data_IF_267868379627
#
_entry.id   IF_267868379627
#
_cell.length_a   1.000
_cell.length_b   1.000
_cell.length_c   1.000
_cell.angle_alpha   90.00
_cell.angle_beta   90.00
_cell.angle_gamma   90.00
#
_symmetry.space_group_name_H-M   'P 1'
#
loop_
_entity.id
_entity.type
_entity.pdbx_description
1 polymer ?
#
# COMPACT_ATOMS: atom_id res chain seq x y z
N UNK A 1 4.15 -3.97 -13.47
CA UNK A 1 4.90 -2.19 -13.07
C UNK A 1 5.18 -2.84 -11.91
N UNK A 2 6.64 -2.29 -11.48
CA UNK A 2 7.50 -2.61 -10.57
C UNK A 2 7.59 -1.42 -9.89
N UNK A 3 7.89 -1.40 -8.57
CA UNK A 3 8.46 -0.37 -7.77
C UNK A 3 9.48 0.26 -8.44
N UNK A 4 9.03 1.84 -7.91
CA UNK A 4 10.08 2.44 -8.35
C UNK A 4 11.67 3.09 -7.37
N UNK A 5 12.34 3.55 -6.97
CA UNK A 5 13.06 4.23 -6.21
C UNK A 5 12.69 4.75 -5.11
N UNK A 6 11.37 4.98 -5.11
CA UNK A 6 11.19 6.28 -3.66
C UNK A 6 10.43 5.12 -3.46
N UNK A 7 9.64 3.83 -3.80
CA UNK A 7 9.21 3.25 -3.02
C UNK A 7 10.45 1.94 -2.38
N UNK A 8 11.17 1.98 -2.72
CA UNK A 8 12.17 1.23 -2.11
C UNK A 8 12.88 1.86 -0.98
N UNK A 9 13.18 3.36 -1.36
CA UNK A 9 13.10 4.29 -0.08
C UNK A 9 12.18 4.14 1.18
N UNK A 10 11.51 4.32 0.79
CA UNK A 10 10.21 4.46 2.22
C UNK A 10 10.45 2.73 2.61
N UNK A 11 10.74 1.47 1.94
CA UNK A 11 11.01 0.60 2.39
C UNK A 11 11.84 0.42 3.48
N UNK A 12 13.35 1.18 3.51
CA UNK A 12 14.17 1.43 3.76
C UNK A 12 13.97 1.91 4.70
N UNK A 13 13.40 3.26 4.84
CA UNK A 13 12.93 3.58 6.06
C UNK A 13 12.35 3.13 7.44
N UNK A 14 11.24 1.87 6.67
CA UNK A 14 10.96 1.13 7.48
C UNK A 14 11.82 0.30 8.17
N UNK A 15 12.44 -0.93 7.26
CA UNK A 15 13.65 -1.53 7.73
C UNK A 15 14.61 -0.71 8.76
N UNK A 16 15.19 0.76 8.90
CA UNK A 16 15.51 1.52 9.98
C UNK A 16 14.53 1.88 11.17
N UNK A 17 13.15 1.14 11.30
CA UNK A 17 12.36 1.67 12.18
C UNK A 17 12.48 3.47 12.24
N UNK A 18 12.15 4.07 11.05
CA UNK A 18 12.48 5.13 11.00
C UNK A 18 10.87 6.07 10.38
N UNK A 19 10.05 4.60 9.77
CA UNK A 19 8.51 5.16 9.04
C UNK A 19 7.48 4.86 10.05
N UNK A 20 7.26 5.84 10.20
CA UNK A 20 5.52 5.87 11.15
C UNK A 20 4.30 5.51 10.80
N UNK A 21 4.14 5.90 9.17
CA UNK A 21 3.43 5.49 8.30
C UNK A 21 3.29 5.94 6.94
N UNK A 22 2.74 5.07 6.00
CA UNK A 22 2.82 6.02 4.55
C UNK A 22 0.89 5.93 4.34
N UNK A 23 0.54 7.35 4.51
CA UNK A 23 -0.35 7.96 3.18
C UNK A 23 -0.18 7.96 1.49
N UNK A 24 -0.88 7.13 0.88
CA UNK A 24 -0.83 7.05 -0.63
C UNK A 24 -1.93 7.50 -1.21
N UNK A 25 -2.26 8.12 -2.13
CA UNK A 25 -3.62 8.24 -3.34
C UNK A 25 -3.21 6.82 -4.24
N UNK A 26 -2.51 6.15 -4.53
CA UNK A 26 -2.31 5.51 -5.28
C UNK A 26 -3.23 4.11 -5.18
N UNK A 27 -3.15 3.81 -6.26
CA UNK A 27 -4.39 2.61 -6.43
C UNK A 27 -3.74 1.28 -7.05
N UNK A 28 -2.25 1.55 -7.59
CA UNK A 28 -1.51 0.23 -8.00
C UNK A 28 -1.13 -0.92 -7.26
N UNK A 29 -0.91 -0.26 -5.48
CA UNK A 29 -0.33 -1.41 -4.75
C UNK A 29 1.14 -1.56 -4.68
N UNK A 30 1.88 -0.57 -5.44
CA UNK A 30 3.35 -0.61 -5.50
C UNK A 30 4.21 -0.48 -4.11
N UNK A 31 3.51 -0.09 -3.02
CA UNK A 31 3.88 0.04 -1.79
C UNK A 31 4.06 -1.46 -1.14
N UNK A 32 3.43 -2.44 -1.59
CA UNK A 32 2.72 -3.82 -0.61
C UNK A 32 4.02 -4.36 -1.03
N UNK A 33 4.04 -4.49 -2.84
CA UNK A 33 4.94 -5.08 -3.73
C UNK A 33 6.37 -4.68 -3.43
N UNK A 34 6.50 -3.36 -2.99
CA UNK A 34 8.02 -2.90 -2.49
C UNK A 34 7.88 -3.59 -0.85
N UNK A 35 7.18 -4.21 -0.83
CA UNK A 35 7.35 -5.10 0.87
C UNK A 35 7.00 -4.25 2.17
N UNK A 36 6.29 -3.38 2.21
CA UNK A 36 5.95 -2.30 2.81
C UNK A 36 4.85 -3.06 3.90
N UNK A 37 4.77 -3.27 4.84
CA UNK A 37 3.39 -4.05 5.81
C UNK A 37 2.05 -3.00 5.41
N UNK A 38 0.82 -4.08 5.58
CA UNK A 38 0.20 -3.38 5.37
C UNK A 38 -0.83 -2.23 6.09
N UNK A 39 -0.43 -2.70 7.21
CA UNK A 39 -0.29 -2.07 8.03
C UNK A 39 0.32 -0.90 8.61
N UNK A 40 0.99 -0.09 8.11
CA UNK A 40 1.99 0.61 7.57
C UNK A 40 1.25 1.95 6.62
N UNK A 41 0.65 1.09 6.24
CA UNK A 41 -0.28 1.82 4.86
C UNK A 41 -1.75 1.93 5.03
N UNK A 42 -1.80 3.54 4.37
CA UNK A 42 -3.43 4.10 4.50
C UNK A 42 -3.28 4.37 3.04
N UNK A 43 -4.55 3.47 2.81
CA UNK A 43 -4.83 3.64 1.07
C UNK A 43 -5.94 4.53 0.64
N UNK A 44 -5.79 5.84 0.24
CA UNK A 44 -6.52 6.67 0.54
C UNK A 44 -8.20 6.88 -0.38
N UNK A 45 -7.73 6.49 -1.86
CA UNK A 45 -8.36 6.64 -2.33
C UNK A 45 -8.81 4.39 -2.77
N UNK A 46 -8.68 3.96 -1.97
CA UNK A 46 -8.88 2.54 -2.00
C UNK A 46 -7.47 1.91 -2.65
N UNK A 47 -7.65 0.29 -3.53
CA UNK A 47 -6.86 -0.48 -4.39
C UNK A 47 -7.01 -1.51 -5.07
N UNK A 48 -6.40 -1.95 -6.21
CA UNK A 48 -7.26 -2.43 -7.10
C UNK A 48 -7.18 -4.23 -6.67
N UNK A 49 -6.37 -4.32 -5.40
CA UNK A 49 -6.12 -5.72 -4.78
C UNK A 49 -7.31 -6.56 -4.43
N UNK A 50 -8.31 -5.34 -3.94
CA UNK A 50 -9.69 -6.23 -3.84
C UNK A 50 -10.98 -5.33 -4.06
N UNK A 51 -12.10 -6.51 -3.98
CA UNK A 51 -13.29 -5.33 -4.31
C UNK A 51 -14.21 -5.64 -3.18
N UNK A 52 -15.18 -5.08 -3.35
CA UNK A 52 -16.53 -5.00 -2.43
C UNK A 52 -17.75 -4.97 -2.98
N UNK A 53 -18.42 -6.06 -3.35
CA UNK A 53 -19.91 -6.22 -3.90
C UNK A 53 -20.47 -4.99 -3.32
N UNK A 54 -20.91 -3.82 -3.92
CA UNK A 54 -22.10 -2.84 -3.39
C UNK A 54 -23.17 -3.16 -2.89
N UNK A 55 -23.94 -4.41 -2.87
CA UNK A 55 -25.39 -4.86 -2.46
C UNK A 55 -25.26 -5.70 -1.22
N UNK A 56 -23.94 -6.77 -1.21
CA UNK A 56 -24.61 -7.42 -0.04
C UNK A 56 -23.01 -7.52 0.64
N UNK A 57 -22.19 -6.57 0.85
CA UNK A 57 -21.02 -6.12 1.06
C UNK A 57 -19.97 -7.28 1.33
N UNK A 58 -19.75 -8.35 0.59
CA UNK A 58 -18.96 -9.35 0.16
C UNK A 58 -17.46 -8.93 -0.64
N UNK A 59 -16.69 -9.25 0.51
CA UNK A 59 -15.43 -9.11 -0.05
C UNK A 59 -14.62 -9.79 -0.97
N UNK A 60 -13.68 -9.67 -1.69
CA UNK A 60 -13.17 -10.17 -3.02
C UNK A 60 -11.73 -10.28 -3.16
#
# INVERSE_FOLDING_TARGET
YFPNLIHYFIRYLYDQNLLHRVYTQNIDGLERIAGIPPEKIVEAHGSFMSATCQRCRQKY
#
